data_IF_077047623234
#
_entry.id   IF_077047623234
#
_cell.length_a   1.000
_cell.length_b   1.000
_cell.length_c   1.000
_cell.angle_alpha   90.00
_cell.angle_beta   90.00
_cell.angle_gamma   90.00
#
_symmetry.space_group_name_H-M   'P 1'
#
loop_
_entity.id
_entity.type
_entity.pdbx_description
1 polymer ?
#
# COMPACT_ATOMS: atom_id res chain seq x y z
N UNK A 1 -24.46 -9.86 -4.04
CA UNK A 1 -23.99 -8.38 -3.94
C UNK A 1 -24.24 -7.97 -2.52
N UNK A 2 -23.07 -7.21 -2.15
CA UNK A 2 -22.53 -6.80 -0.73
C UNK A 2 -23.69 -5.66 -0.59
N UNK A 3 -24.59 -4.84 0.46
CA UNK A 3 -25.32 -4.02 0.34
C UNK A 3 -24.03 -2.96 0.47
N UNK A 4 -23.98 -2.18 -0.14
CA UNK A 4 -23.15 -0.89 -0.67
C UNK A 4 -23.56 0.75 0.16
N UNK A 5 -24.39 0.00 0.95
CA UNK A 5 -25.27 1.56 1.74
C UNK A 5 -24.13 1.64 2.83
N UNK A 6 -23.27 1.11 3.54
CA UNK A 6 -22.28 0.99 4.37
C UNK A 6 -21.06 1.71 4.14
N UNK A 7 -20.82 1.72 2.78
CA UNK A 7 -19.50 2.28 2.43
C UNK A 7 -19.50 3.64 2.14
N UNK A 8 -18.39 4.71 2.65
CA UNK A 8 -18.25 6.59 2.39
C UNK A 8 -18.87 6.48 0.99
N UNK A 9 -18.42 7.53 0.61
CA UNK A 9 -18.93 8.35 -0.91
C UNK A 9 -18.10 8.06 -1.61
N UNK A 10 -16.22 8.36 -1.59
CA UNK A 10 -15.43 8.40 -2.05
C UNK A 10 -14.79 6.29 -2.19
N UNK A 11 -15.17 5.57 -0.98
CA UNK A 11 -15.26 4.30 -1.61
C UNK A 11 -16.00 4.01 -2.73
N UNK A 12 -17.43 3.96 -2.55
CA UNK A 12 -18.37 3.64 -3.77
C UNK A 12 -17.49 4.67 -5.10
N UNK A 13 -17.66 5.83 -5.29
CA UNK A 13 -16.72 6.20 -6.02
C UNK A 13 -15.61 5.33 -7.05
N UNK A 14 -14.72 4.93 -6.29
CA UNK A 14 -13.37 3.82 -6.57
C UNK A 14 -14.02 2.82 -6.97
N UNK A 15 -15.18 2.36 -6.10
CA UNK A 15 -15.97 1.05 -7.10
C UNK A 15 -16.29 1.34 -7.72
N UNK A 16 -17.02 2.14 -8.13
CA UNK A 16 -17.41 2.90 -9.51
C UNK A 16 -16.49 2.76 -10.35
N UNK A 17 -15.06 3.35 -10.41
CA UNK A 17 -14.45 3.42 -10.90
C UNK A 17 -13.21 2.08 -11.82
N UNK A 18 -13.77 1.04 -11.09
CA UNK A 18 -13.00 -0.09 -10.66
C UNK A 18 -12.02 -0.72 -11.56
N UNK A 19 -13.26 -0.48 -12.88
CA UNK A 19 -12.30 -0.92 -14.28
C UNK A 19 -11.31 0.01 -15.00
N UNK A 20 -11.26 1.20 -14.63
CA UNK A 20 -10.58 2.15 -14.78
C UNK A 20 -9.21 1.72 -14.28
N UNK A 21 -9.36 1.26 -12.48
CA UNK A 21 -8.06 1.33 -11.34
C UNK A 21 -7.39 0.19 -12.41
N UNK A 22 -8.45 -1.02 -12.49
CA UNK A 22 -7.69 -2.03 -12.45
C UNK A 22 -6.68 -1.80 -14.14
N UNK A 23 -7.01 -1.19 -15.02
CA UNK A 23 -6.64 -1.06 -16.16
C UNK A 23 -4.97 -0.29 -16.46
N UNK A 24 -5.21 0.64 -15.29
CA UNK A 24 -4.03 1.65 -14.65
C UNK A 24 -3.34 1.63 -14.04
N UNK A 25 -3.62 0.41 -13.20
CA UNK A 25 -2.75 0.43 -11.94
C UNK A 25 -1.22 -0.42 -12.10
N UNK A 26 -1.15 -1.05 -13.09
CA UNK A 26 0.26 -1.56 -13.17
C UNK A 26 1.30 -0.81 -13.81
N UNK A 27 0.82 -0.14 -14.64
CA UNK A 27 1.63 1.28 -15.45
C UNK A 27 1.98 2.14 -14.51
N UNK A 28 1.13 2.45 -13.77
CA UNK A 28 1.30 3.77 -12.33
C UNK A 28 2.69 3.03 -11.68
N UNK A 29 2.08 1.78 -11.01
CA UNK A 29 3.59 1.42 -10.51
C UNK A 29 4.48 1.62 -11.05
N UNK A 30 4.59 0.55 -12.23
CA UNK A 30 6.01 0.52 -12.70
C UNK A 30 6.55 2.28 -13.33
N UNK A 31 5.36 3.61 -13.35
CA UNK A 31 5.67 4.70 -13.39
C UNK A 31 6.62 4.91 -12.05
N UNK A 32 6.09 4.69 -11.36
CA UNK A 32 6.51 5.66 -10.12
C UNK A 32 7.78 4.78 -9.66
N UNK A 33 8.45 3.26 -9.60
CA UNK A 33 9.27 2.81 -9.57
C UNK A 33 10.27 3.33 -10.18
N UNK A 34 10.13 4.34 -11.25
CA UNK A 34 11.03 4.72 -12.23
C UNK A 34 11.01 3.32 -14.00
N UNK A 35 10.06 2.42 -13.82
CA UNK A 35 10.74 1.27 -14.88
C UNK A 35 9.87 1.78 -16.12
N UNK A 36 8.90 3.01 -15.98
CA UNK A 36 7.70 3.47 -17.34
C UNK A 36 8.26 5.35 -17.74
N UNK A 37 9.01 5.62 -17.82
CA UNK A 37 9.42 7.20 -17.70
C UNK A 37 7.93 7.50 -18.85
N UNK A 38 8.06 7.03 -20.09
CA UNK A 38 6.95 7.96 -21.15
C UNK A 38 5.52 8.03 -20.50
N UNK A 39 5.48 7.71 -19.72
CA UNK A 39 3.82 7.88 -19.20
C UNK A 39 3.62 9.28 -18.43
N UNK A 40 4.79 9.91 -18.05
CA UNK A 40 4.56 11.24 -17.45
C UNK A 40 3.39 11.53 -18.60
N UNK A 41 3.16 11.95 -19.87
CA UNK A 41 2.48 12.21 -20.87
C UNK A 41 0.62 12.14 -20.49
N UNK A 42 1.01 11.07 -20.67
CA UNK A 42 -0.43 10.47 -20.01
C UNK A 42 -0.91 10.80 -18.85
N UNK A 43 -0.25 10.75 -17.71
CA UNK A 43 -0.96 10.84 -16.92
C UNK A 43 -1.15 12.18 -16.58
N UNK A 44 -0.27 13.38 -17.04
CA UNK A 44 -1.19 14.72 -16.86
C UNK A 44 -2.42 14.92 -18.15
N UNK A 45 -2.24 14.22 -19.07
CA UNK A 45 -3.44 13.93 -19.55
C UNK A 45 -5.26 13.66 -18.80
N UNK A 46 -6.22 14.81 -18.91
CA UNK A 46 -7.58 14.34 -18.05
C UNK A 46 -7.75 13.30 -18.54
N UNK A 47 -8.54 12.59 -17.64
CA UNK A 47 -9.16 11.79 -18.00
C UNK A 47 -7.88 10.17 -18.13
N UNK A 48 -6.95 10.06 -17.96
CA UNK A 48 -6.20 8.84 -18.17
C UNK A 48 -6.26 8.32 -16.78
N UNK A 49 -6.03 8.73 -16.09
CA UNK A 49 -6.25 8.27 -14.45
C UNK A 49 -7.90 8.65 -13.92
N UNK A 50 -8.33 7.77 -13.09
CA UNK A 50 -9.36 7.25 -12.36
C UNK A 50 -9.50 8.01 -11.45
N UNK A 51 -10.32 9.45 -10.58
CA UNK A 51 -10.25 10.32 -10.30
C UNK A 51 -11.06 10.19 -9.07
N UNK A 52 -10.39 9.98 -7.48
CA UNK A 52 -11.54 9.94 -6.28
C UNK A 52 -11.23 11.47 -5.46
N UNK A 53 -11.53 10.84 -4.27
CA UNK A 53 -11.27 12.04 -3.40
C UNK A 53 -9.96 13.20 -2.82
N UNK A 54 -9.09 11.99 -3.23
CA UNK A 54 -7.47 12.65 -2.77
C UNK A 54 -7.50 13.74 -4.29
N UNK A 55 -8.63 14.02 -5.54
CA UNK A 55 -8.07 15.35 -6.46
C UNK A 55 -9.16 16.17 -6.24
N UNK A 56 -10.17 15.92 -5.12
CA UNK A 56 -10.69 16.79 -5.35
C UNK A 56 -10.42 18.03 -4.56
N UNK A 57 -9.11 18.24 -4.02
CA UNK A 57 -8.52 19.48 -3.77
C UNK A 57 -7.57 20.27 -4.80
N UNK A 58 -7.59 19.57 -5.69
CA UNK A 58 -6.72 20.09 -7.37
C UNK A 58 -7.51 20.68 -8.12
N UNK A 59 -8.71 20.91 -7.65
CA UNK A 59 -9.84 22.04 -8.38
C UNK A 59 -9.53 23.02 -7.26
N UNK A 60 -9.54 22.75 -6.29
CA UNK A 60 -9.27 24.30 -5.65
C UNK A 60 -7.52 24.95 -6.04
N UNK A 61 -6.83 24.12 -6.19
CA UNK A 61 -5.33 24.79 -6.14
C UNK A 61 -5.00 24.96 -7.97
N UNK A 62 -5.64 24.78 -8.63
CA UNK A 62 -6.08 24.95 -10.01
C UNK A 62 -5.21 26.17 -10.74
N UNK A 63 -4.98 27.28 -9.71
CA UNK A 63 -4.42 28.48 -10.34
C UNK A 63 -3.06 28.74 -8.93
N UNK A 64 -2.37 28.38 -8.51
CA UNK A 64 -1.05 28.70 -8.02
C UNK A 64 0.23 27.54 -7.59
N UNK A 65 -0.66 25.84 -7.63
CA UNK A 65 0.51 24.74 -7.08
C UNK A 65 1.36 24.43 -8.31
N UNK A 66 0.91 24.22 -9.20
CA UNK A 66 1.65 23.85 -10.85
C UNK A 66 2.04 24.75 -11.34
N UNK A 67 1.68 26.17 -11.38
CA UNK A 67 2.91 27.08 -12.26
C UNK A 67 4.34 26.93 -12.17
N UNK A 68 5.02 25.98 -11.11
CA UNK A 68 6.51 26.14 -11.26
C UNK A 68 6.71 24.48 -11.14
N UNK A 69 6.04 23.86 -11.05
CA UNK A 69 6.33 22.05 -11.14
C UNK A 69 6.83 21.74 -12.83
N UNK A 70 7.74 20.71 -13.01
CA UNK A 70 7.81 20.81 -14.32
C UNK A 70 6.91 19.21 -14.27
N UNK A 71 6.44 19.07 -15.99
CA UNK A 71 5.43 17.81 -16.19
C UNK A 71 5.85 16.48 -15.56
N UNK A 72 7.29 16.17 -15.26
CA UNK A 72 7.64 14.94 -14.22
C UNK A 72 7.38 14.75 -13.27
N UNK A 73 7.30 16.45 -12.61
CA UNK A 73 7.00 16.10 -11.17
C UNK A 73 5.12 17.03 -10.81
N UNK A 74 4.96 16.72 -11.56
CA UNK A 74 3.04 16.86 -11.33
C UNK A 74 2.99 15.15 -11.87
N UNK A 75 2.96 14.84 -12.68
CA UNK A 75 2.60 12.97 -12.83
C UNK A 75 3.16 12.89 -12.13
N UNK A 76 4.30 12.67 -11.11
CA UNK A 76 4.73 11.79 -9.83
C UNK A 76 3.45 12.25 -8.44
N UNK A 77 2.98 13.83 -9.04
CA UNK A 77 2.14 14.03 -7.94
C UNK A 77 1.31 12.71 -7.97
N UNK A 78 0.20 13.46 -8.98
CA UNK A 78 -1.22 13.18 -9.73
C UNK A 78 -1.24 11.45 -9.37
N UNK A 79 -0.04 10.35 -9.53
CA UNK A 79 0.10 9.39 -9.62
C UNK A 79 0.15 9.34 -8.28
N UNK A 80 0.77 10.08 -7.37
CA UNK A 80 0.77 9.48 -5.80
C UNK A 80 -0.71 9.85 -4.94
N UNK A 81 -1.25 10.65 -5.53
CA UNK A 81 -2.87 10.85 -4.92
C UNK A 81 -3.52 9.69 -5.66
N UNK A 82 -3.72 9.17 -6.84
CA UNK A 82 -3.91 7.80 -7.38
C UNK A 82 -3.96 6.70 -6.34
N UNK A 83 -2.61 6.65 -5.82
CA UNK A 83 -2.25 5.31 -5.29
C UNK A 83 -2.59 5.71 -4.08
N UNK A 84 -2.99 6.75 -3.44
CA UNK A 84 -3.37 7.27 -1.85
C UNK A 84 -5.05 6.92 -2.26
N UNK A 85 -5.38 7.46 -3.00
CA UNK A 85 -7.20 6.77 -3.33
C UNK A 85 -7.15 5.11 -2.99
N UNK A 86 -6.28 4.69 -3.32
CA UNK A 86 -6.26 3.18 -3.50
C UNK A 86 -6.36 2.80 -2.17
N UNK A 87 -5.28 3.47 -1.90
CA UNK A 87 -5.07 3.30 0.31
C UNK A 87 -5.87 3.28 1.04
N UNK A 88 -7.01 4.66 0.15
CA UNK A 88 -7.90 4.95 1.90
C UNK A 88 -9.19 3.88 1.21
N UNK A 89 -9.05 3.60 0.40
CA UNK A 89 -10.20 2.12 -0.39
C UNK A 89 -9.97 0.91 0.50
N UNK A 90 -8.76 0.58 0.48
CA UNK A 90 -8.10 -0.59 1.19
C UNK A 90 -8.23 -0.51 2.64
N UNK A 91 -8.02 0.85 2.92
CA UNK A 91 -8.56 1.22 4.27
C UNK A 91 -9.53 0.92 5.04
N UNK A 92 -10.28 1.30 4.15
CA UNK A 92 -11.87 1.60 4.72
C UNK A 92 -12.70 0.25 4.32
N UNK A 93 -12.24 -1.14 3.51
CA UNK A 93 -13.17 -1.65 2.89
C UNK A 93 -12.49 -3.03 3.23
N UNK A 94 -10.83 -3.46 3.61
CA UNK A 94 -9.96 -4.74 3.73
C UNK A 94 -9.61 -4.53 5.12
N UNK A 95 -8.52 -3.32 5.69
CA UNK A 95 -7.74 -3.49 6.40
C UNK A 95 -7.51 -2.24 7.01
N UNK A 96 -8.21 -1.83 8.28
CA UNK A 96 -8.12 -0.60 8.89
C UNK A 96 -6.19 -0.19 9.00
N UNK A 97 -5.80 -1.28 9.23
CA UNK A 97 -3.70 -0.88 9.50
C UNK A 97 -3.17 -0.93 8.18
N UNK A 98 -3.97 -0.90 7.07
CA UNK A 98 -3.56 -0.67 5.53
C UNK A 98 -2.03 0.55 5.28
N UNK A 99 -0.99 0.81 4.79
CA UNK A 99 -0.47 1.83 4.33
C UNK A 99 0.37 1.29 3.69
N UNK A 100 1.13 1.35 1.99
CA UNK A 100 1.82 1.27 1.03
C UNK A 100 3.11 0.74 1.90
N UNK A 101 3.78 2.09 2.33
CA UNK A 101 4.88 2.00 3.19
C UNK A 101 5.12 1.80 4.68
N UNK A 102 3.86 1.94 5.15
CA UNK A 102 3.72 2.54 6.20
C UNK A 102 2.74 1.49 7.77
N UNK A 103 2.61 -0.36 6.70
CA UNK A 103 1.48 -0.64 7.40
C UNK A 103 1.67 -0.93 9.13
N UNK A 104 0.65 -0.43 9.87
CA UNK A 104 0.89 -0.48 11.12
C UNK A 104 1.30 0.73 11.62
N UNK A 105 1.81 1.25 10.75
CA UNK A 105 2.60 2.22 11.75
C UNK A 105 2.31 2.82 12.81
N UNK A 106 0.78 3.21 13.17
CA UNK A 106 0.49 3.99 14.55
C UNK A 106 0.17 2.41 15.72
N UNK A 107 1.03 1.47 15.42
CA UNK A 107 1.03 0.24 16.57
C UNK A 107 2.34 0.83 16.89
N UNK A 108 3.06 0.62 16.16
CA UNK A 108 4.88 0.96 16.62
C UNK A 108 4.93 2.34 17.11
N UNK A 109 4.38 3.35 16.60
CA UNK A 109 4.32 5.03 17.18
C UNK A 109 3.48 4.89 18.48
N UNK A 110 2.13 4.41 18.80
CA UNK A 110 1.42 4.76 20.05
C UNK A 110 1.64 3.93 21.23
N UNK A 111 2.94 3.13 20.80
CA UNK A 111 3.24 2.37 21.97
C UNK A 111 3.89 2.66 23.35
N UNK A 112 3.14 3.53 23.96
CA UNK A 112 3.22 3.08 25.30
C UNK A 112 3.99 1.71 26.38
N UNK A 113 3.33 0.72 25.34
CA UNK A 113 3.18 -0.71 25.85
C UNK A 113 3.53 -1.54 24.45
N UNK A 114 4.37 -2.74 24.62
CA UNK A 114 4.09 -3.79 23.28
C UNK A 114 2.70 -4.50 23.45
N UNK A 115 1.97 -3.98 24.08
CA UNK A 115 0.80 -5.44 24.39
C UNK A 115 -0.04 -5.18 23.13
N UNK A 116 -0.38 -4.05 22.30
CA UNK A 116 -1.70 -3.83 21.37
C UNK A 116 -0.64 -4.54 20.16
N UNK A 117 0.29 -4.48 20.09
CA UNK A 117 0.77 -4.98 18.76
C UNK A 117 1.24 -6.47 19.03
N UNK A 118 1.38 -7.42 20.09
CA UNK A 118 1.49 -8.20 20.50
C UNK A 118 0.18 -9.05 20.45
N UNK A 119 -0.84 -8.61 20.86
CA UNK A 119 -2.52 -8.80 21.22
C UNK A 119 -2.49 -9.08 19.39
N UNK A 120 -2.49 -8.30 18.39
CA UNK A 120 -2.53 -8.76 17.09
C UNK A 120 -1.67 -9.43 16.16
N UNK A 121 -0.32 -9.44 16.61
CA UNK A 121 0.67 -10.61 16.95
C UNK A 121 0.02 -12.11 16.60
N UNK A 122 -0.85 -12.21 17.69
CA UNK A 122 -1.59 -13.63 18.10
C UNK A 122 -2.72 -13.81 17.48
N UNK A 123 -3.36 -12.78 16.66
CA UNK A 123 -4.61 -12.76 15.99
C UNK A 123 -4.52 -13.71 14.58
N UNK A 124 -5.68 -13.89 13.97
CA UNK A 124 -5.89 -14.60 13.10
C UNK A 124 -5.13 -13.24 12.07
N UNK A 125 -4.45 -13.79 10.80
CA UNK A 125 -3.62 -13.51 9.66
C UNK A 125 -5.11 -13.02 8.95
N UNK A 126 -5.09 -11.32 8.63
CA UNK A 126 -5.71 -10.27 8.03
C UNK A 126 -5.31 -10.88 6.11
N UNK A 127 -6.20 -9.98 5.40
CA UNK A 127 -5.89 -10.44 4.47
C UNK A 127 -4.66 -9.93 3.71
N UNK A 128 -4.27 -9.01 4.44
CA UNK A 128 -3.37 -8.57 3.44
C UNK A 128 -1.99 -9.15 4.16
N UNK A 129 -2.01 -9.43 5.63
CA UNK A 129 -0.82 -10.45 6.05
C UNK A 129 -0.87 -12.08 4.74
N UNK A 130 -2.09 -12.63 4.25
CA UNK A 130 -2.29 -13.64 3.46
C UNK A 130 -1.26 -13.37 2.29
N UNK A 131 -1.50 -12.15 2.08
CA UNK A 131 -0.69 -12.15 0.54
C UNK A 131 0.86 -11.79 0.79
N UNK A 132 1.39 -11.36 1.83
CA UNK A 132 2.67 -10.82 2.40
C UNK A 132 3.45 -12.22 2.72
N UNK A 133 2.74 -13.24 3.09
CA UNK A 133 3.22 -14.49 3.89
C UNK A 133 2.96 -15.42 2.00
N UNK A 134 2.27 -15.17 1.59
CA UNK A 134 2.34 -16.25 -0.12
C UNK A 134 3.04 -15.64 -0.90
N UNK A 135 3.51 -14.56 -0.84
CA UNK A 135 4.87 -13.65 -1.70
C UNK A 135 6.24 -14.19 -0.61
N UNK A 136 6.19 -14.17 0.11
CA UNK A 136 7.39 -14.45 1.42
C UNK A 136 7.63 -16.11 1.30
N UNK A 137 6.50 -16.76 1.26
CA UNK A 137 6.71 -18.49 0.99
C UNK A 137 6.93 -18.75 -0.01
N UNK A 138 6.73 -18.24 -1.42
CA UNK A 138 7.22 -18.53 -2.62
C UNK A 138 8.66 -17.91 -2.81
N UNK A 139 9.33 -16.90 -1.85
CA UNK A 139 10.61 -16.86 -1.85
C UNK A 139 11.19 -17.85 -1.05
N UNK A 140 10.94 -17.76 -0.11
CA UNK A 140 11.79 -19.44 0.76
C UNK A 140 11.90 -20.63 -0.23
N UNK A 141 10.78 -21.02 -0.92
CA UNK A 141 10.74 -21.90 -1.67
C UNK A 141 11.81 -21.98 -2.90
N UNK A 142 11.85 -20.97 -3.43
CA UNK A 142 12.83 -20.54 -4.43
C UNK A 142 14.12 -20.56 -4.41
N UNK A 143 14.65 -19.75 -2.78
CA UNK A 143 15.77 -19.54 -2.88
C UNK A 143 16.31 -20.72 -1.81
N UNK A 144 15.81 -20.95 -0.83
CA UNK A 144 16.05 -22.26 0.67
C UNK A 144 16.97 -21.54 0.87
N UNK A 145 16.96 -20.10 1.72
CA UNK A 145 17.77 -19.44 2.52
C UNK A 145 17.97 -20.17 3.82
N UNK A 146 19.45 -20.33 4.32
CA UNK A 146 19.65 -20.55 5.64
C UNK A 146 19.55 -19.94 6.94
N UNK A 147 19.14 -18.63 6.71
CA UNK A 147 19.29 -17.16 6.98
C UNK A 147 18.59 -16.33 6.54
N UNK A 148 17.43 -15.65 6.55
CA UNK A 148 16.92 -14.51 6.91
C UNK A 148 17.20 -13.29 7.37
N UNK A 149 17.50 -12.52 6.31
CA UNK A 149 17.61 -10.93 7.64
C UNK A 149 17.07 -9.93 7.09
N UNK A 150 15.76 -9.43 8.49
CA UNK A 150 15.08 -8.04 7.94
C UNK A 150 15.19 -6.95 8.38
N UNK A 151 15.77 -6.58 7.64
CA UNK A 151 16.20 -4.55 7.94
C UNK A 151 14.27 -4.05 7.71
N UNK A 152 14.18 -3.32 9.25
CA UNK A 152 13.60 -2.38 9.46
C UNK A 152 13.72 -1.49 10.25
N UNK A 153 14.13 -0.23 8.90
CA UNK A 153 14.34 0.95 8.93
C UNK A 153 13.36 1.92 9.45
N UNK A 154 12.09 1.60 9.67
CA UNK A 154 11.22 2.61 10.12
C UNK A 154 9.60 1.73 11.21
N UNK A 155 9.11 2.61 12.24
CA UNK A 155 8.26 1.90 12.93
C UNK A 155 7.44 1.04 12.10
N UNK A 156 6.60 1.57 10.68
CA UNK A 156 5.68 1.59 10.01
C UNK A 156 6.49 -0.23 9.27
N UNK A 157 7.24 -1.06 9.54
CA UNK A 157 7.90 -2.40 9.21
C UNK A 157 7.91 -3.02 10.44
N UNK A 158 8.04 -2.49 11.52
CA UNK A 158 8.07 -3.51 12.64
C UNK A 158 6.89 -4.90 12.34
N UNK A 159 5.35 -4.29 12.36
CA UNK A 159 4.49 -5.56 12.50
C UNK A 159 4.63 -6.60 11.49
N UNK A 160 4.70 -6.03 10.38
CA UNK A 160 4.93 -6.88 8.90
C UNK A 160 6.37 -7.83 9.38
N UNK A 161 7.67 -7.37 10.11
CA UNK A 161 8.71 -8.19 10.10
C UNK A 161 8.51 -9.00 11.08
N UNK A 162 7.54 -8.88 12.31
CA UNK A 162 7.62 -9.80 13.21
C UNK A 162 6.57 -10.69 13.13
N UNK A 163 5.42 -10.55 12.06
CA UNK A 163 4.33 -11.22 11.28
C UNK A 163 5.17 -12.38 10.44
N UNK A 164 6.47 -11.77 9.36
CA UNK A 164 7.12 -12.40 8.79
C UNK A 164 7.60 -14.15 9.73
N UNK A 165 8.53 -12.71 10.61
CA UNK A 165 9.41 -14.08 11.03
C UNK A 165 8.57 -14.92 12.48
N UNK A 166 7.17 -15.00 12.65
CA UNK A 166 6.52 -15.75 13.43
C UNK A 166 6.34 -16.96 12.02
N UNK A 167 6.03 -16.20 11.23
CA UNK A 167 5.66 -17.49 10.02
C UNK A 167 6.67 -18.58 9.42
N UNK A 168 7.78 -17.51 9.09
CA UNK A 168 9.08 -18.54 8.98
C UNK A 168 9.31 -19.15 10.24
N UNK A 169 9.41 -19.31 11.23
CA UNK A 169 9.47 -19.93 13.01
C UNK A 169 8.89 -21.17 12.79
N UNK A 170 7.52 -20.61 12.19
CA UNK A 170 6.87 -21.67 12.91
C UNK A 170 6.68 -22.94 11.69
N UNK A 171 7.17 -22.46 9.96
CA UNK A 171 6.91 -23.65 8.86
C UNK A 171 8.43 -23.93 8.34
N UNK A 172 9.62 -23.01 8.74
CA UNK A 172 10.80 -23.57 9.00
C UNK A 172 11.49 -23.18 10.06
N UNK A 173 11.54 -24.09 10.92
CA UNK A 173 12.33 -23.89 12.17
C UNK A 173 13.90 -23.73 11.91
N UNK A 174 14.10 -23.88 11.19
CA UNK A 174 15.76 -24.38 10.73
C UNK A 174 16.42 -22.87 10.23
N UNK A 175 15.51 -21.80 9.82
CA UNK A 175 15.68 -20.79 9.44
C UNK A 175 16.37 -20.17 10.43
N UNK A 176 17.19 -19.52 10.44
CA UNK A 176 17.91 -18.41 11.27
C UNK A 176 17.22 -16.90 11.10
N UNK A 177 16.99 -16.31 11.62
CA UNK A 177 16.29 -14.82 11.45
C UNK A 177 17.35 -14.21 11.95
N UNK A 178 17.16 -12.58 11.24
CA UNK A 178 18.05 -11.62 11.91
C UNK A 178 17.08 -10.30 12.04
N UNK A 179 17.26 -9.52 12.88
CA UNK A 179 16.22 -8.28 12.23
C UNK A 179 17.40 -7.20 12.72
#
# INVERSE_FOLDING_TARGET
KKNTNYFSENARRIIGLKQEYINTIDSVILFLQGKNPTLVHSICQKGFLPQASRFDQLETYHGKAFGSMNTQDEAKHLATLYIEDMSDLIKECVDPFFGFSRYAERLARSANSFDEMYSLLNQELSYIDKITIRVLEKKIATIKPKLVAISVPFPGNVFSAFRSAQWIKKNHPDIVIAM
#
